data_IF_518324901928
#
_entry.id   IF_518324901928
#
_cell.length_a   1.000
_cell.length_b   1.000
_cell.length_c   1.000
_cell.angle_alpha   90.00
_cell.angle_beta   90.00
_cell.angle_gamma   90.00
#
_symmetry.space_group_name_H-M   'P 1'
#
loop_
_entity.id
_entity.type
_entity.pdbx_description
1 polymer ?
#
# COMPACT_ATOMS: atom_id res chain seq x y z
N UNK A 1 3.40 16.73 -12.80
CA UNK A 1 4.25 16.03 -11.91
C UNK A 1 3.34 16.09 -10.27
N UNK A 2 3.22 15.48 -9.66
CA UNK A 2 2.84 15.51 -8.19
C UNK A 2 3.05 15.07 -6.82
N UNK A 3 2.96 15.50 -5.95
CA UNK A 3 3.43 14.98 -4.58
C UNK A 3 2.29 14.88 -4.01
N UNK A 4 0.93 15.25 -4.04
CA UNK A 4 0.11 14.97 -3.17
C UNK A 4 -0.70 13.31 -3.17
N UNK A 5 -0.32 12.96 -1.84
CA UNK A 5 -0.57 11.66 -1.51
C UNK A 5 -1.74 11.20 -2.27
N UNK A 6 -3.25 12.27 -1.87
CA UNK A 6 -4.84 11.97 -2.58
C UNK A 6 -4.60 11.60 -3.87
N UNK A 7 -3.79 12.77 -4.82
CA UNK A 7 -3.74 12.71 -6.15
C UNK A 7 -3.05 10.64 -6.62
N UNK A 8 -2.05 10.73 -5.96
CA UNK A 8 -1.38 9.51 -6.09
C UNK A 8 -2.16 8.23 -5.91
N UNK A 9 -3.38 8.04 -4.50
CA UNK A 9 -3.66 7.42 -4.37
C UNK A 9 -4.95 7.15 -5.43
N UNK A 10 -5.78 8.30 -5.69
CA UNK A 10 -6.82 8.14 -6.53
C UNK A 10 -6.04 7.22 -7.96
N UNK A 11 -5.39 8.18 -8.39
CA UNK A 11 -4.58 7.23 -9.86
C UNK A 11 -4.12 5.68 -9.96
N UNK A 12 -3.64 5.49 -8.64
CA UNK A 12 -3.60 4.39 -8.18
C UNK A 12 -4.76 3.54 -8.18
N UNK A 13 -5.70 3.55 -7.44
CA UNK A 13 -6.62 2.77 -7.74
C UNK A 13 -7.82 3.00 -8.81
N UNK A 14 -7.69 3.92 -9.85
CA UNK A 14 -8.11 4.12 -11.15
C UNK A 14 -7.40 2.78 -12.07
N UNK A 15 -5.72 2.99 -11.54
CA UNK A 15 -5.28 1.61 -12.15
C UNK A 15 -5.34 0.55 -11.69
N UNK A 16 -5.56 0.21 -10.53
CA UNK A 16 -6.29 -0.96 -10.10
C UNK A 16 -7.68 -1.73 -10.59
N UNK A 17 -8.53 -0.84 -10.47
CA UNK A 17 -9.80 -1.03 -11.40
C UNK A 17 -9.75 -1.50 -12.78
N UNK A 18 -9.09 -0.61 -13.37
CA UNK A 18 -8.77 -1.25 -14.71
C UNK A 18 -8.20 -2.68 -15.23
N UNK A 19 -6.89 -2.52 -14.17
CA UNK A 19 -6.22 -4.22 -13.90
C UNK A 19 -6.85 -4.73 -14.17
N UNK A 20 -7.84 -4.56 -12.82
CA UNK A 20 -8.66 -5.78 -12.16
C UNK A 20 -9.63 -7.22 -13.38
N UNK A 21 -9.05 -8.00 -13.04
CA UNK A 21 -9.57 -9.07 -13.73
C UNK A 21 -10.58 -10.26 -12.72
N UNK A 22 -11.39 -10.84 -12.98
CA UNK A 22 -12.43 -11.72 -12.40
C UNK A 22 -11.78 -12.83 -12.10
N UNK A 23 -12.01 -14.04 -11.14
CA UNK A 23 -11.29 -15.23 -11.01
C UNK A 23 -10.26 -15.38 -10.82
N UNK A 24 -9.30 -14.04 -10.92
CA UNK A 24 -7.97 -13.93 -9.97
C UNK A 24 -7.65 -13.52 -8.74
N UNK A 25 -6.67 -13.91 -7.90
CA UNK A 25 -6.15 -13.25 -6.78
C UNK A 25 -4.86 -13.00 -6.91
N UNK A 26 -4.54 -11.29 -6.60
CA UNK A 26 -3.34 -10.81 -6.76
C UNK A 26 -3.18 -10.43 -5.34
N UNK A 27 -1.45 -11.06 -5.55
CA UNK A 27 -1.25 -10.86 -4.34
C UNK A 27 -0.18 -10.20 -3.70
N UNK A 28 0.32 -9.31 -4.93
CA UNK A 28 1.13 -7.65 -4.45
C UNK A 28 1.06 -6.50 -5.50
N UNK A 29 0.60 -5.52 -5.12
CA UNK A 29 0.81 -4.02 -6.31
C UNK A 29 2.10 -3.30 -5.43
N UNK A 30 2.28 -2.36 -6.78
CA UNK A 30 3.36 -1.67 -5.71
C UNK A 30 3.26 -0.72 -7.05
N UNK A 31 3.71 0.97 -6.51
CA UNK A 31 3.52 2.38 -7.16
C UNK A 31 5.36 2.47 -7.27
N UNK A 32 5.84 2.23 -8.74
CA UNK A 32 7.11 2.80 -9.24
C UNK A 32 7.07 4.28 -9.44
N UNK A 33 7.48 5.04 -8.51
CA UNK A 33 7.71 6.68 -8.72
C UNK A 33 9.17 6.36 -9.71
N UNK A 34 9.16 7.49 -11.11
CA UNK A 34 10.64 7.08 -11.93
C UNK A 34 10.82 8.82 -12.30
N UNK A 35 12.22 8.74 -11.92
CA UNK A 35 12.83 10.76 -12.02
C UNK A 35 11.82 11.67 -11.06
N UNK A 36 12.37 11.52 -9.44
CA UNK A 36 11.89 12.61 -8.64
C UNK A 36 12.92 13.92 -8.92
N UNK A 37 12.14 14.65 -9.67
CA UNK A 37 13.61 16.23 -9.60
C UNK A 37 12.81 16.71 -8.19
N UNK A 38 13.90 17.99 -8.01
CA UNK A 38 13.71 18.81 -7.45
C UNK A 38 12.44 19.80 -7.31
N UNK A 39 11.81 19.83 -6.10
CA UNK A 39 10.06 20.81 -6.58
C UNK A 39 10.19 22.28 -7.46
N UNK A 40 11.11 22.63 -7.15
CA UNK A 40 12.10 24.24 -7.90
C UNK A 40 11.98 23.43 -9.31
N UNK A 41 12.32 22.35 -9.75
CA UNK A 41 12.49 21.56 -11.24
C UNK A 41 10.84 21.29 -11.71
N UNK A 42 10.30 21.22 -11.08
CA UNK A 42 9.17 20.78 -11.27
C UNK A 42 8.30 21.66 -12.88
N UNK A 43 7.79 21.08 -13.87
CA UNK A 43 7.60 21.62 -14.92
C UNK A 43 5.74 22.18 -14.82
N UNK A 44 6.03 23.30 -14.66
CA UNK A 44 4.35 23.75 -14.60
C UNK A 44 3.51 24.08 -15.38
N UNK A 45 2.34 23.11 -15.39
CA UNK A 45 1.16 23.37 -16.54
C UNK A 45 0.45 24.65 -16.76
N UNK A 46 -0.02 25.02 -17.88
CA UNK A 46 -0.93 25.87 -17.79
C UNK A 46 -2.21 26.49 -17.32
N UNK A 47 -2.78 25.18 -16.99
CA UNK A 47 -4.01 24.81 -16.54
C UNK A 47 -3.66 24.08 -15.22
N UNK A 48 -2.52 24.52 -13.81
CA UNK A 48 -2.38 24.56 -12.77
C UNK A 48 -3.68 25.01 -12.00
N UNK A 49 -4.76 24.21 -10.85
CA UNK A 49 -5.25 24.27 -10.15
C UNK A 49 -4.29 24.97 -8.99
N UNK A 50 -4.69 25.83 -8.01
CA UNK A 50 -4.35 26.39 -6.51
C UNK A 50 -4.22 25.48 -5.81
N UNK A 51 -2.65 24.70 -5.67
CA UNK A 51 -2.59 23.39 -4.65
C UNK A 51 -2.09 24.07 -3.46
N UNK A 52 -1.92 25.09 -2.92
CA UNK A 52 -1.25 26.00 -2.22
C UNK A 52 -2.08 25.40 -0.84
N UNK A 53 -3.17 24.90 -0.63
CA UNK A 53 -3.84 24.43 0.72
C UNK A 53 -3.14 22.97 0.87
N UNK A 54 -3.12 22.40 -0.37
CA UNK A 54 -2.89 20.57 -0.47
C UNK A 54 -1.42 20.35 0.22
N UNK A 55 -0.50 21.53 -0.74
CA UNK A 55 0.87 21.73 -0.57
C UNK A 55 1.39 21.45 0.99
N UNK A 56 0.66 23.07 2.14
CA UNK A 56 0.40 23.08 3.45
C UNK A 56 -0.35 21.86 4.21
N UNK A 57 -1.21 21.25 3.56
CA UNK A 57 -1.27 19.92 4.44
C UNK A 57 -0.35 18.58 4.15
N UNK A 58 0.18 18.31 3.11
CA UNK A 58 1.33 17.35 2.60
C UNK A 58 2.56 17.73 3.65
N UNK A 59 3.01 19.21 3.81
CA UNK A 59 3.72 19.18 4.54
C UNK A 59 3.84 19.22 6.42
N UNK A 60 2.23 19.03 6.78
CA UNK A 60 2.19 19.02 8.14
C UNK A 60 2.21 17.53 8.53
N UNK A 61 1.59 16.79 7.22
CA UNK A 61 1.45 15.32 6.83
C UNK A 61 2.78 14.39 7.23
N UNK A 62 3.88 15.22 6.60
CA UNK A 62 5.30 14.76 6.92
C UNK A 62 5.91 15.43 7.86
N UNK A 63 5.38 16.43 8.75
CA UNK A 63 6.23 17.26 9.34
C UNK A 63 5.25 16.11 10.84
N UNK A 64 4.49 15.56 10.74
CA UNK A 64 3.84 14.59 11.68
C UNK A 64 4.91 13.21 11.72
N UNK A 65 4.45 12.81 10.37
CA UNK A 65 5.39 11.45 10.03
C UNK A 65 6.34 11.35 10.38
N UNK A 66 7.43 12.30 10.49
CA UNK A 66 9.01 12.68 10.62
C UNK A 66 9.21 13.26 12.18
N UNK A 67 8.10 13.72 13.16
CA UNK A 67 8.73 13.67 14.29
C UNK A 67 8.24 12.28 15.29
N UNK A 68 7.24 11.59 14.81
CA UNK A 68 6.77 10.57 16.10
C UNK A 68 6.83 9.02 15.64
N UNK A 69 7.06 9.01 14.20
CA UNK A 69 7.38 7.86 13.59
C UNK A 69 6.41 7.55 12.13
N UNK A 70 7.19 7.33 11.06
CA UNK A 70 6.89 6.95 9.85
C UNK A 70 5.46 5.66 10.11
N UNK A 71 3.91 6.20 9.16
CA UNK A 71 2.76 5.73 9.61
C UNK A 71 2.41 6.45 10.86
N UNK A 72 2.23 7.66 11.37
CA UNK A 72 1.85 7.82 12.09
C UNK A 72 0.32 8.77 11.86
N UNK A 73 0.22 9.49 11.26
CA UNK A 73 -0.84 10.45 10.12
C UNK A 73 -0.59 9.66 8.93
N UNK A 74 -1.95 8.86 8.76
CA UNK A 74 -2.50 8.22 7.41
C UNK A 74 -3.71 8.17 6.69
N UNK A 75 -3.99 8.17 5.19
CA UNK A 75 -4.89 8.77 4.41
C UNK A 75 -6.29 7.79 5.35
N UNK A 76 -7.28 7.96 5.61
CA UNK A 76 -8.37 7.49 6.50
C UNK A 76 -8.51 6.26 5.09
N UNK A 77 -8.25 5.67 3.77
CA UNK A 77 -8.49 4.97 3.16
C UNK A 77 -7.56 4.17 2.91
N UNK A 78 -6.45 4.19 3.50
CA UNK A 78 -5.46 3.23 4.11
C UNK A 78 -5.68 2.33 5.21
N UNK A 79 -6.75 2.71 5.99
CA UNK A 79 -6.96 1.99 7.08
C UNK A 79 -6.24 2.31 8.57
N UNK A 80 -6.57 2.52 9.56
CA UNK A 80 -5.84 2.49 10.75
C UNK A 80 -5.50 1.03 11.42
N UNK A 81 -5.40 -0.30 11.26
CA UNK A 81 -5.15 -1.29 11.43
C UNK A 81 -4.32 -2.22 10.72
N UNK A 82 -3.51 -2.35 10.95
CA UNK A 82 -2.15 -2.74 10.11
C UNK A 82 -1.95 -4.69 11.17
N UNK A 83 -2.87 -4.63 11.40
CA UNK A 83 -2.21 -6.35 12.24
C UNK A 83 -1.46 -7.05 10.78
N UNK A 84 -0.09 -7.02 11.04
CA UNK A 84 0.98 -8.28 10.61
C UNK A 84 0.55 -9.45 10.66
N UNK A 85 -0.71 -10.17 9.76
CA UNK A 85 0.11 -11.75 9.86
C UNK A 85 0.27 -12.16 8.96
N UNK A 86 1.60 -13.60 8.71
CA UNK A 86 2.33 -14.07 8.08
C UNK A 86 0.50 -14.71 7.69
N UNK A 87 0.51 -14.81 6.05
CA UNK A 87 -0.59 -15.42 5.23
C UNK A 87 0.23 -16.70 5.67
N UNK A 88 0.03 -17.72 6.29
CA UNK A 88 0.08 -19.36 5.94
C UNK A 88 -1.10 -20.12 6.15
N UNK A 89 -2.09 -19.35 4.95
CA UNK A 89 -3.26 -20.01 5.18
C UNK A 89 -3.04 -21.83 4.44
N UNK A 90 -1.96 -21.58 3.58
CA UNK A 90 -1.70 -23.21 2.78
C UNK A 90 -0.64 -23.34 3.45
N UNK A 91 0.15 -23.55 4.13
CA UNK A 91 1.25 -24.46 4.95
C UNK A 91 0.71 -25.86 5.07
N UNK A 92 1.92 -26.47 3.93
CA UNK A 92 1.34 -27.79 4.93
C UNK A 92 1.42 -28.53 6.06
N UNK A 93 0.13 -29.57 6.44
CA UNK A 93 0.65 -30.22 8.14
C UNK A 93 2.31 -30.30 8.13
N UNK A 94 2.43 -30.34 9.45
CA UNK A 94 3.94 -30.40 10.02
C UNK A 94 3.97 -32.09 10.30
N UNK A 95 4.05 -32.43 9.26
CA UNK A 95 3.83 -34.30 9.40
C UNK A 95 5.39 -34.96 10.06
N UNK A 96 6.32 -34.17 10.26
CA UNK A 96 7.84 -34.70 10.85
C UNK A 96 7.93 -34.09 11.61
N UNK A 97 7.19 -32.66 12.43
CA UNK A 97 7.52 -31.66 13.67
C UNK A 97 6.54 -31.91 14.37
N UNK A 98 5.18 -32.63 14.05
CA UNK A 98 3.91 -32.97 14.87
C UNK A 98 3.22 -34.26 14.82
N UNK A 99 3.14 -35.11 15.28
CA UNK A 99 2.94 -36.02 15.46
C UNK A 99 1.34 -36.13 15.31
N UNK A 100 1.01 -35.28 15.98
CA UNK A 100 -0.46 -34.80 15.55
C UNK A 100 -1.09 -34.69 14.85
N UNK A 101 -0.37 -34.52 13.55
CA UNK A 101 -0.53 -33.66 12.10
C UNK A 101 -0.42 -35.07 11.29
N UNK A 102 0.09 -35.95 11.56
CA UNK A 102 0.73 -36.73 10.66
C UNK A 102 -0.56 -38.17 10.38
N UNK A 103 -1.00 -38.59 9.53
CA UNK A 103 -1.97 -39.35 8.71
C UNK A 103 -2.14 -40.47 9.37
N UNK A 104 -3.42 -40.67 9.83
CA UNK A 104 -3.76 -41.86 10.84
C UNK A 104 -4.32 -43.09 9.83
N UNK A 105 -3.48 -44.21 9.64
CA UNK A 105 -3.80 -45.60 9.46
C UNK A 105 -4.86 -46.27 9.96
N UNK A 106 -5.82 -46.48 9.47
CA UNK A 106 -6.76 -47.59 10.19
C UNK A 106 -6.69 -48.92 9.20
N UNK A 107 -5.82 -50.26 9.80
CA UNK A 107 -6.38 -51.50 9.28
C UNK A 107 -8.16 -52.22 9.90
N UNK A 108 -8.21 -52.73 8.49
CA UNK A 108 -9.92 -53.45 8.73
C UNK A 108 -9.72 -55.19 9.12
#
# INVERSE_FOLDING_TARGET
MTNDSFELIGAARRAAEKAWRDGYAYTKAGIMLDDLPPEDERPRTLFEEDTAKRDRLMGALDAINGKYVTWTAVTGSQGFKREWKLRSKMRSPAWTTDIAEAPIVSAR
#
